data_IF_556610932965
#
_entry.id   IF_556610932965
#
_cell.length_a   1.000
_cell.length_b   1.000
_cell.length_c   1.000
_cell.angle_alpha   90.00
_cell.angle_beta   90.00
_cell.angle_gamma   90.00
#
_symmetry.space_group_name_H-M   'P 1'
#
loop_
_entity.id
_entity.type
_entity.pdbx_description
1 polymer ?
#
# COMPACT_ATOMS: atom_id res chain seq x y z
N UNK A 1 1.68 13.41 -25.25
CA UNK A 1 1.31 12.89 -23.95
C UNK A 1 -0.01 12.21 -23.61
N UNK A 2 -1.06 12.08 -24.06
CA UNK A 2 -1.83 11.14 -24.30
C UNK A 2 -2.22 9.98 -24.41
N UNK A 3 -0.71 9.41 -24.33
CA UNK A 3 -0.81 7.79 -24.24
C UNK A 3 0.11 7.49 -22.95
N UNK A 4 0.26 8.39 -22.03
CA UNK A 4 1.24 8.38 -21.14
C UNK A 4 0.28 8.01 -20.01
N UNK A 5 0.79 7.04 -19.40
CA UNK A 5 0.79 6.49 -18.24
C UNK A 5 1.14 6.66 -17.29
N UNK A 6 1.25 7.16 -15.55
CA UNK A 6 1.99 6.71 -14.53
C UNK A 6 1.98 6.50 -13.91
N UNK A 7 2.25 5.19 -13.25
CA UNK A 7 1.81 4.52 -12.40
C UNK A 7 3.01 4.71 -11.06
N UNK A 8 2.32 4.52 -9.84
CA UNK A 8 2.40 5.22 -8.41
C UNK A 8 2.06 4.16 -7.56
N UNK A 9 2.62 3.71 -6.37
CA UNK A 9 2.37 3.16 -5.10
C UNK A 9 1.75 4.44 -4.12
N UNK A 10 0.72 4.44 -3.25
CA UNK A 10 0.26 5.31 -1.84
C UNK A 10 1.35 5.07 -0.74
N UNK A 11 1.76 4.04 -0.79
CA UNK A 11 3.23 3.60 0.11
C UNK A 11 3.95 2.39 -0.68
N UNK A 12 4.61 2.80 -0.61
CA UNK A 12 5.86 1.57 -1.23
C UNK A 12 6.56 0.44 -0.52
N UNK A 13 6.61 -0.20 -1.27
CA UNK A 13 6.21 -1.76 -0.05
C UNK A 13 7.84 -2.25 0.74
N UNK A 14 8.86 -1.30 -0.47
CA UNK A 14 10.10 -1.65 0.58
C UNK A 14 10.91 -1.12 1.54
N UNK A 15 10.66 0.43 1.46
CA UNK A 15 11.02 1.55 2.33
C UNK A 15 10.32 2.33 3.48
N UNK A 16 8.94 1.54 3.17
CA UNK A 16 7.53 2.35 3.28
C UNK A 16 7.30 4.05 3.10
N UNK A 17 7.85 4.59 2.01
CA UNK A 17 8.07 6.10 1.93
C UNK A 17 6.69 6.17 0.94
N UNK A 18 6.01 7.34 0.95
CA UNK A 18 4.74 7.50 0.38
C UNK A 18 5.04 8.35 -1.14
N UNK A 19 4.38 8.20 -1.65
CA UNK A 19 4.85 9.05 -3.31
C UNK A 19 4.12 10.49 -3.20
N UNK A 20 5.01 11.44 -3.48
CA UNK A 20 4.22 12.87 -3.39
C UNK A 20 3.31 13.20 -4.59
N UNK A 21 2.00 12.99 -3.78
CA UNK A 21 1.32 12.59 -5.04
C UNK A 21 0.97 14.02 -5.55
N UNK A 22 0.73 15.02 -4.86
CA UNK A 22 0.62 16.37 -4.69
C UNK A 22 1.54 16.71 -6.28
N UNK A 23 2.69 16.57 -6.29
CA UNK A 23 3.75 16.82 -7.37
C UNK A 23 3.21 16.02 -8.46
N UNK A 24 2.93 14.83 -8.33
CA UNK A 24 3.10 14.09 -9.59
C UNK A 24 1.57 14.52 -10.20
N UNK A 25 0.29 14.35 -9.44
CA UNK A 25 -0.55 15.52 -9.86
C UNK A 25 -0.32 16.72 -11.08
N UNK A 26 0.46 17.18 -10.71
CA UNK A 26 0.92 18.61 -11.18
C UNK A 26 1.25 18.16 -12.37
N UNK A 27 2.16 17.45 -12.71
CA UNK A 27 2.78 16.75 -13.86
C UNK A 27 2.15 15.98 -14.35
N UNK A 28 1.20 14.80 -14.05
CA UNK A 28 -0.01 14.44 -14.79
C UNK A 28 -0.87 15.28 -15.32
N UNK A 29 -1.30 16.92 -15.10
CA UNK A 29 -1.91 17.54 -15.18
C UNK A 29 -1.36 18.75 -16.31
N UNK A 30 0.13 19.04 -16.58
CA UNK A 30 0.85 19.51 -17.32
C UNK A 30 0.96 18.90 -18.65
N UNK A 31 0.91 17.52 -18.49
CA UNK A 31 1.18 16.82 -19.51
C UNK A 31 -0.24 15.94 -20.45
N UNK A 32 -0.97 16.33 -19.75
CA UNK A 32 -2.60 15.57 -20.00
C UNK A 32 -2.26 13.69 -20.16
N UNK A 33 -1.68 13.11 -19.16
CA UNK A 33 -1.29 11.64 -18.45
C UNK A 33 -1.97 11.47 -17.73
N UNK A 34 -2.14 10.03 -17.79
CA UNK A 34 -3.12 8.85 -17.00
C UNK A 34 -2.50 8.66 -15.62
N UNK A 35 -3.34 8.90 -14.58
CA UNK A 35 -2.53 8.36 -13.70
C UNK A 35 -3.22 7.01 -12.89
N UNK A 36 -2.44 6.13 -12.58
CA UNK A 36 -2.88 4.89 -11.16
C UNK A 36 -2.08 5.23 -10.37
N UNK A 37 -2.79 5.44 -9.17
CA UNK A 37 -2.14 5.07 -7.98
C UNK A 37 -2.88 3.91 -7.10
N UNK A 38 -1.74 3.06 -6.73
CA UNK A 38 -1.62 1.37 -6.13
C UNK A 38 -2.34 1.57 -4.48
N UNK A 39 -3.26 1.67 -4.12
CA UNK A 39 -3.25 1.80 -2.93
C UNK A 39 -3.30 0.13 -1.86
N UNK A 40 -2.77 -0.36 -2.53
CA UNK A 40 -2.70 -2.08 -1.43
C UNK A 40 -1.87 -1.74 -0.56
N UNK A 41 -0.70 -1.03 -0.04
CA UNK A 41 -0.15 -0.47 1.11
C UNK A 41 -0.54 0.32 1.69
N UNK A 42 -1.42 1.40 1.41
CA UNK A 42 -2.15 2.21 2.00
C UNK A 42 -3.61 2.24 2.79
N UNK A 43 -4.44 1.58 1.84
CA UNK A 43 -6.22 1.67 2.35
C UNK A 43 -6.00 0.38 3.88
N UNK A 44 -6.91 1.40 4.06
CA UNK A 44 -6.74 0.93 5.93
C UNK A 44 -5.62 1.68 6.98
N UNK A 45 -4.27 2.09 5.99
CA UNK A 45 -3.33 3.17 6.85
C UNK A 45 -3.52 4.16 6.89
N UNK A 46 -3.70 4.88 5.57
CA UNK A 46 -3.80 6.73 5.31
C UNK A 46 -5.09 7.12 5.37
N UNK A 47 -5.26 8.17 5.77
CA UNK A 47 -6.57 8.83 5.39
C UNK A 47 -7.23 9.01 7.11
N UNK A 48 -8.25 9.49 7.34
CA UNK A 48 -9.13 9.96 8.29
C UNK A 48 -9.86 8.87 8.69
N UNK A 49 -10.76 8.03 7.01
CA UNK A 49 -11.39 6.52 7.20
C UNK A 49 -10.37 5.23 6.77
N UNK A 50 -9.25 5.73 6.15
CA UNK A 50 -8.45 4.72 5.61
C UNK A 50 -8.71 4.33 4.69
N UNK A 51 -8.78 5.13 3.52
CA UNK A 51 -8.93 5.30 2.12
C UNK A 51 -7.34 5.53 1.18
N UNK A 52 -6.86 5.63 2.31
CA UNK A 52 -5.46 5.85 1.42
C UNK A 52 -4.68 7.21 1.21
N UNK A 53 -3.88 7.06 0.57
CA UNK A 53 -3.08 8.37 0.35
C UNK A 53 -3.61 9.39 -0.73
N UNK A 54 -4.89 9.02 -1.30
CA UNK A 54 -5.94 10.22 -2.12
C UNK A 54 -6.92 10.64 -0.91
N UNK A 55 -6.95 10.12 0.29
CA UNK A 55 -7.69 10.36 1.12
C UNK A 55 -7.17 11.59 2.18
N UNK A 56 -5.61 10.93 2.12
CA UNK A 56 -5.07 11.64 2.50
C UNK A 56 -4.21 13.17 2.30
N UNK A 57 -4.55 13.15 1.46
CA UNK A 57 -3.92 14.60 0.23
C UNK A 57 -5.28 14.98 0.07
N UNK A 58 -6.47 14.35 -0.34
CA UNK A 58 -7.44 15.22 -0.62
C UNK A 58 -7.94 15.11 -2.17
N UNK A 59 -6.87 14.01 -2.80
CA UNK A 59 -6.54 14.37 -3.98
C UNK A 59 -7.22 13.33 -5.10
N UNK A 60 -8.43 12.80 -4.08
CA UNK A 60 -8.98 11.87 -5.01
C UNK A 60 -9.99 12.07 -6.35
N UNK A 61 -10.23 13.23 -6.54
CA UNK A 61 -10.52 13.21 -8.02
C UNK A 61 -9.63 13.65 -8.80
N UNK A 62 -8.38 13.76 -8.72
CA UNK A 62 -7.06 14.21 -9.56
C UNK A 62 -6.58 12.30 -10.10
N UNK A 63 -6.74 11.65 -9.24
CA UNK A 63 -6.15 10.06 -9.74
C UNK A 63 -7.23 9.37 -10.44
N UNK A 64 -7.35 9.54 -11.96
CA UNK A 64 -7.69 8.49 -13.14
C UNK A 64 -8.03 7.12 -12.30
N UNK A 65 -7.30 6.35 -11.99
CA UNK A 65 -7.82 5.25 -11.62
C UNK A 65 -6.92 4.58 -10.22
N UNK A 66 -7.70 4.01 -9.55
CA UNK A 66 -7.27 3.61 -7.89
C UNK A 66 -7.23 2.44 -8.27
N UNK A 67 -6.22 1.35 -7.71
CA UNK A 67 -5.93 -0.21 -7.66
C UNK A 67 -5.72 -0.55 -6.24
N UNK A 68 -6.36 -1.76 -5.54
CA UNK A 68 -5.60 -2.13 -4.47
C UNK A 68 -5.86 -3.74 -4.39
N UNK A 69 -5.21 -4.20 -2.58
CA UNK A 69 -5.49 -5.48 -2.58
C UNK A 69 -6.62 -5.73 -1.45
N UNK A 70 -7.32 -6.93 -1.27
CA UNK A 70 -7.68 -7.54 -0.44
C UNK A 70 -6.93 -8.15 0.65
N UNK A 71 -5.56 -8.53 0.25
CA UNK A 71 -4.57 -9.36 0.96
C UNK A 71 -4.22 -8.91 1.83
N UNK A 72 -4.12 -7.66 2.15
CA UNK A 72 -3.27 -6.63 3.40
C UNK A 72 -4.30 -6.64 4.29
N UNK A 73 -4.54 -5.59 4.43
CA UNK A 73 -5.42 -4.61 5.59
C UNK A 73 -6.42 -5.88 5.72
N UNK A 74 -7.36 -6.00 4.60
CA UNK A 74 -8.54 -6.46 4.89
C UNK A 74 -8.20 -7.84 4.93
N UNK A 75 -7.65 -8.57 4.89
CA UNK A 75 -7.38 -9.94 5.51
C UNK A 75 -8.15 -10.82 4.60
N UNK A 76 -8.38 -10.54 3.40
CA UNK A 76 -9.12 -11.48 2.03
C UNK A 76 -8.23 -11.85 1.02
N UNK A 77 -8.64 -12.07 -0.17
CA UNK A 77 -7.70 -12.53 -1.41
C UNK A 77 -8.59 -11.81 -2.64
N UNK A 78 -7.65 -11.03 -3.36
CA UNK A 78 -8.60 -10.34 -4.42
C UNK A 78 -7.82 -9.39 -4.70
N UNK A 79 -8.69 -8.16 -5.57
CA UNK A 79 -7.98 -6.88 -5.24
C UNK A 79 -9.37 -5.91 -6.12
N UNK A 80 -8.77 -4.91 -6.28
CA UNK A 80 -10.28 -3.97 -6.94
C UNK A 80 -9.08 -3.06 -8.09
N UNK A 81 -9.74 -2.44 -8.84
CA UNK A 81 -9.87 -1.47 -9.59
C UNK A 81 -11.25 -0.54 -9.29
N UNK A 82 -10.88 1.10 -9.32
CA UNK A 82 -11.55 1.72 -9.35
C UNK A 82 -11.50 3.12 -9.96
N UNK A 83 -12.62 3.96 -10.13
CA UNK A 83 -12.56 5.24 -11.65
C UNK A 83 -13.65 5.93 -11.93
N UNK A 84 -13.05 6.85 -11.85
CA UNK A 84 -14.46 7.85 -12.68
C UNK A 84 -14.59 7.66 -14.21
N UNK A 85 -13.94 7.30 -14.81
CA UNK A 85 -14.04 6.78 -16.23
C UNK A 85 -15.30 5.78 -16.17
N UNK A 86 -15.61 6.13 -17.47
CA UNK A 86 -16.68 4.94 -18.22
C UNK A 86 -16.00 4.04 -18.44
N UNK A 87 -14.72 4.47 -18.96
CA UNK A 87 -14.04 2.89 -19.85
C UNK A 87 -13.49 1.93 -18.70
N UNK A 88 -13.98 2.04 -17.42
CA UNK A 88 -13.53 1.21 -16.19
C UNK A 88 -14.48 -0.03 -16.90
N UNK A 89 -15.71 -0.06 -17.01
CA UNK A 89 -16.44 -0.89 -17.45
C UNK A 89 -16.35 -1.75 -18.86
N UNK A 90 -15.89 -1.71 -19.58
CA UNK A 90 -15.06 -1.90 -20.65
C UNK A 90 -14.29 -3.15 -20.84
N UNK A 91 -13.09 -2.23 -19.44
CA UNK A 91 -12.14 -3.42 -19.37
C UNK A 91 -12.74 -5.07 -18.93
N UNK A 92 -14.00 -5.16 -18.19
CA UNK A 92 -14.51 -6.09 -17.76
C UNK A 92 -14.57 -7.35 -19.17
N UNK A 93 -14.96 -6.90 -20.59
CA UNK A 93 -15.10 -7.60 -21.98
C UNK A 93 -13.51 -7.54 -22.61
N UNK A 94 -12.74 -6.57 -22.42
CA UNK A 94 -11.17 -6.66 -23.22
C UNK A 94 -9.96 -7.10 -22.26
N UNK A 95 -9.98 -7.26 -21.37
CA UNK A 95 -8.94 -7.75 -19.74
C UNK A 95 -9.46 -9.18 -19.69
N UNK A 96 -8.01 -9.85 -20.70
CA UNK A 96 -7.62 -11.36 -20.72
C UNK A 96 -7.90 -11.90 -19.02
N UNK A 97 -6.85 -11.45 -18.11
CA UNK A 97 -7.00 -11.57 -16.93
C UNK A 97 -7.92 -11.57 -16.00
N UNK A 98 -9.43 -10.74 -16.42
CA UNK A 98 -10.51 -10.75 -16.03
C UNK A 98 -11.07 -11.92 -16.19
N UNK A 99 -11.31 -11.74 -17.37
CA UNK A 99 -12.08 -12.89 -18.15
C UNK A 99 -12.28 -14.28 -17.95
N UNK A 100 -10.48 -14.65 -17.89
CA UNK A 100 -10.14 -16.26 -17.30
C UNK A 100 -9.70 -16.31 -16.20
N UNK A 101 -9.97 -15.57 -15.40
CA UNK A 101 -10.17 -16.09 -13.43
C UNK A 101 -11.56 -16.14 -12.97
N UNK A 102 -11.38 -17.02 -12.30
CA UNK A 102 -12.42 -17.33 -11.75
C UNK A 102 -12.91 -16.72 -10.82
N UNK A 103 -14.03 -16.43 -10.67
CA UNK A 103 -14.55 -15.52 -9.43
C UNK A 103 -14.66 -15.35 -7.75
N UNK A 104 -14.41 -15.08 -7.31
CA UNK A 104 -13.99 -14.82 -5.78
C UNK A 104 -15.67 -15.84 -5.07
N UNK A 105 -14.89 -16.74 -4.17
CA UNK A 105 -16.18 -17.51 -3.57
C UNK A 105 -17.11 -16.44 -2.47
N UNK A 106 -18.46 -16.47 -2.87
CA UNK A 106 -19.40 -15.80 -2.20
C UNK A 106 -18.82 -15.55 -0.10
N UNK A 107 -18.08 -16.55 0.47
CA UNK A 107 -17.45 -16.13 1.78
C UNK A 107 -16.25 -15.55 1.46
N UNK A 108 -15.30 -15.51 0.21
CA UNK A 108 -14.53 -14.41 0.62
C UNK A 108 -15.45 -12.86 0.21
N UNK A 109 -16.44 -12.90 -0.85
CA UNK A 109 -17.10 -11.52 -0.90
C UNK A 109 -17.61 -11.09 0.66
N UNK A 110 -17.99 -11.66 1.40
CA UNK A 110 -18.58 -11.87 2.48
C UNK A 110 -17.44 -10.98 3.54
N UNK A 111 -16.47 -11.87 3.60
CA UNK A 111 -15.69 -11.60 4.29
C UNK A 111 -14.76 -10.08 4.36
N UNK A 112 -14.78 -9.56 2.73
CA UNK A 112 -13.81 -8.91 2.58
C UNK A 112 -15.18 -7.23 2.87
N UNK A 113 -16.43 -7.72 2.83
CA UNK A 113 -17.62 -6.65 2.81
C UNK A 113 -17.22 -6.19 4.45
N UNK A 114 -17.05 -7.59 5.43
CA UNK A 114 -17.29 -7.42 6.87
C UNK A 114 -15.66 -6.59 7.01
N UNK A 115 -14.70 -6.73 6.42
CA UNK A 115 -13.64 -6.44 6.66
C UNK A 115 -13.57 -4.16 6.22
N UNK A 116 -14.23 -4.36 5.02
CA UNK A 116 -14.62 -3.07 4.54
C UNK A 116 -15.18 -2.18 5.74
N UNK A 117 -16.37 -2.58 5.89
CA UNK A 117 -16.86 -1.70 7.21
C UNK A 117 -16.41 -2.00 8.70
N UNK A 118 -15.46 -2.67 9.26
CA UNK A 118 -14.72 -2.77 9.76
C UNK A 118 -13.35 -1.38 9.84
N UNK A 119 -13.07 -1.71 8.36
CA UNK A 119 -11.89 -0.52 7.97
C UNK A 119 -12.68 0.97 8.01
N UNK A 120 -13.66 1.09 7.62
CA UNK A 120 -14.46 2.49 7.76
C UNK A 120 -14.40 2.97 8.95
N UNK A 121 -14.66 2.13 10.24
CA UNK A 121 -15.60 2.36 11.32
C UNK A 121 -14.44 2.35 12.29
N UNK A 122 -13.21 1.73 12.02
CA UNK A 122 -12.37 0.86 12.48
C UNK A 122 -10.66 2.14 13.05
N UNK A 123 -11.08 3.30 13.03
CA UNK A 123 -10.24 4.36 13.87
C UNK A 123 -9.21 4.22 14.84
N UNK A 124 -9.99 3.64 15.74
CA UNK A 124 -8.93 3.00 16.84
C UNK A 124 -8.35 2.37 16.47
N UNK A 125 -7.98 1.13 15.68
CA UNK A 125 -7.22 0.08 15.19
C UNK A 125 -6.20 1.09 14.67
N UNK A 126 -6.20 1.90 13.60
CA UNK A 126 -5.53 3.09 12.83
C UNK A 126 -4.93 3.31 13.71
N UNK A 127 -5.36 3.92 14.86
CA UNK A 127 -4.31 4.92 15.72
C UNK A 127 -3.83 3.83 16.92
N UNK A 128 -3.94 2.65 16.89
CA UNK A 128 -3.14 1.62 17.75
C UNK A 128 -1.89 0.85 16.61
N UNK A 129 -2.26 1.37 15.69
CA UNK A 129 -1.14 0.76 14.46
C UNK A 129 -0.28 1.93 14.12
N UNK A 130 -0.51 3.07 13.81
CA UNK A 130 -0.08 4.20 14.16
C UNK A 130 1.16 4.75 15.25
N UNK A 131 0.50 4.34 16.51
CA UNK A 131 1.23 4.32 18.01
C UNK A 131 2.51 3.27 18.19
N UNK A 132 1.89 2.23 17.70
CA UNK A 132 2.92 0.99 17.38
C UNK A 132 4.04 1.32 16.34
N UNK A 133 3.96 1.76 15.26
CA UNK A 133 5.02 2.26 13.61
C UNK A 133 5.66 3.24 14.89
N UNK A 134 5.18 4.17 15.54
CA UNK A 134 5.82 5.06 16.06
C UNK A 134 6.92 4.70 16.95
N UNK A 135 6.12 3.84 18.04
CA UNK A 135 7.20 3.48 19.06
C UNK A 135 8.09 2.67 18.38
N UNK A 136 8.04 1.80 17.53
CA UNK A 136 9.12 0.63 16.44
C UNK A 136 10.11 1.44 15.72
N UNK A 137 9.32 2.43 15.53
CA UNK A 137 10.62 3.42 14.70
C UNK A 137 11.51 3.99 15.38
N UNK A 138 11.15 5.12 16.37
CA UNK A 138 11.66 5.74 17.28
C UNK A 138 12.55 4.70 18.20
N UNK A 139 12.32 3.35 19.02
CA UNK A 139 13.20 2.62 19.12
C UNK A 139 14.10 2.09 18.58
N UNK A 140 14.32 1.72 17.05
CA UNK A 140 14.84 1.76 16.35
C UNK A 140 16.22 2.88 16.10
N UNK A 141 15.94 3.65 15.92
CA UNK A 141 16.43 4.74 15.43
C UNK A 141 17.58 5.31 16.38
N UNK A 142 16.55 5.29 17.34
CA UNK A 142 17.83 5.51 18.79
C UNK A 142 18.75 4.84 19.30
N UNK A 143 18.73 3.46 18.54
CA UNK A 143 19.74 2.69 18.72
C UNK A 143 20.83 2.84 17.59
N UNK A 144 20.47 3.71 16.63
CA UNK A 144 21.26 4.44 15.87
C UNK A 144 21.09 3.35 14.09
N UNK A 145 20.07 2.57 14.10
CA UNK A 145 19.61 2.02 12.76
C UNK A 145 19.34 2.69 11.51
N UNK A 146 19.80 2.38 10.49
CA UNK A 146 19.38 3.01 9.32
C UNK A 146 17.95 2.43 8.95
N UNK A 147 17.25 3.32 8.62
CA UNK A 147 16.18 3.32 8.75
C UNK A 147 15.37 3.75 7.09
N UNK A 148 14.14 3.21 6.87
CA UNK A 148 13.84 4.00 5.86
C UNK A 148 13.18 5.36 6.70
N UNK A 149 12.77 6.60 4.99
CA UNK A 149 12.38 7.28 5.44
C UNK A 149 11.65 8.51 6.56
N UNK A 150 10.98 7.72 6.73
CA UNK A 150 9.76 8.32 7.89
C UNK A 150 9.46 7.03 8.39
N UNK A 151 8.53 7.42 9.61
CA UNK A 151 7.59 6.36 10.11
C UNK A 151 6.51 5.69 9.33
N UNK A 152 6.39 4.73 9.61
CA UNK A 152 4.97 4.30 8.60
C UNK A 152 4.57 2.44 9.40
N UNK A 153 3.81 2.17 9.44
CA UNK A 153 3.64 0.33 9.13
C UNK A 153 4.71 -0.40 8.14
N UNK A 154 5.78 0.09 7.60
CA UNK A 154 6.72 -0.90 6.78
C UNK A 154 7.63 0.21 7.90
N UNK A 155 8.47 -0.21 8.13
CA UNK A 155 10.30 0.19 8.61
C UNK A 155 10.61 -0.60 8.30
N UNK A 156 11.90 -0.63 7.24
CA UNK A 156 12.72 -1.16 6.79
C UNK A 156 13.53 -0.80 7.45
N UNK A 157 14.73 -1.58 8.26
CA UNK A 157 16.44 -1.65 8.77
C UNK A 157 16.90 -1.91 7.37
N UNK A 158 18.12 -1.00 7.26
CA UNK A 158 19.05 -0.82 6.26
C UNK A 158 19.95 -1.47 6.84
N UNK A 159 21.01 -2.27 6.18
CA UNK A 159 21.93 -3.42 6.00
C UNK A 159 23.20 -3.22 5.52
N UNK A 160 24.37 -2.96 5.97
CA UNK A 160 25.65 -2.40 4.81
C UNK A 160 25.89 -3.91 3.74
N UNK A 161 25.14 -4.81 4.43
CA UNK A 161 25.46 -6.50 3.81
C UNK A 161 24.15 -7.67 3.81
N UNK A 162 23.94 -8.18 2.42
CA UNK A 162 23.17 -9.55 2.56
C UNK A 162 23.51 -10.42 4.03
N UNK A 163 24.82 -10.33 4.46
CA UNK A 163 25.29 -11.45 5.02
C UNK A 163 24.80 -10.94 6.39
N UNK A 164 25.03 -9.67 7.00
CA UNK A 164 24.67 -9.34 8.04
C UNK A 164 22.65 -9.23 7.92
N UNK A 165 22.47 -8.68 7.48
CA UNK A 165 20.86 -9.08 6.99
C UNK A 165 20.37 -10.45 7.92
N UNK A 166 21.10 -11.67 6.92
CA UNK A 166 21.13 -13.01 7.05
C UNK A 166 21.43 -13.22 8.69
N UNK A 167 22.27 -12.81 9.12
CA UNK A 167 22.45 -12.83 10.78
C UNK A 167 21.34 -12.16 11.48
N UNK A 168 21.26 -11.40 11.03
CA UNK A 168 20.56 -10.16 12.11
C UNK A 168 19.27 -11.13 12.43
N UNK A 169 18.50 -11.31 11.06
CA UNK A 169 17.42 -12.35 10.90
C UNK A 169 16.90 -13.12 11.27
N UNK A 170 17.96 -14.19 11.68
CA UNK A 170 18.04 -15.52 12.20
C UNK A 170 18.31 -15.09 13.65
N UNK A 171 19.08 -13.86 14.14
CA UNK A 171 18.90 -13.81 15.88
C UNK A 171 17.59 -13.63 16.36
N UNK A 172 17.04 -12.62 15.61
CA UNK A 172 15.36 -12.38 15.27
C UNK A 172 14.63 -13.45 15.83
N UNK A 173 15.00 -14.44 15.17
CA UNK A 173 14.18 -15.79 14.57
C UNK A 173 14.18 -16.29 15.54
N UNK A 174 15.14 -16.11 15.88
CA UNK A 174 15.79 -17.63 17.24
C UNK A 174 15.20 -16.41 18.84
N UNK A 175 15.05 -15.29 18.79
CA UNK A 175 14.11 -15.04 19.70
C UNK A 175 12.62 -14.76 19.94
N UNK A 176 12.45 -15.49 18.78
CA UNK A 176 10.87 -15.47 18.11
C UNK A 176 10.39 -14.02 18.03
N UNK A 177 11.20 -13.27 17.13
CA UNK A 177 10.66 -12.15 16.71
C UNK A 177 10.66 -12.28 15.08
N UNK A 178 9.37 -12.20 14.48
CA UNK A 178 9.26 -12.60 12.88
C UNK A 178 9.61 -11.41 12.45
N UNK A 179 10.09 -11.36 11.41
CA UNK A 179 10.59 -10.16 10.29
C UNK A 179 10.41 -10.94 9.16
N UNK A 180 10.25 -9.83 8.25
CA UNK A 180 10.69 -10.22 7.19
C UNK A 180 11.87 -9.94 6.31
N UNK A 181 13.04 -11.01 5.89
CA UNK A 181 14.65 -10.57 5.45
C UNK A 181 13.70 -10.46 3.47
N UNK A 182 14.64 -9.39 2.97
CA UNK A 182 14.58 -8.84 1.92
C UNK A 182 16.21 -8.91 1.46
N UNK A 183 16.59 -9.67 0.40
CA UNK A 183 17.80 -9.25 -0.32
C UNK A 183 17.84 -8.95 -1.89
N UNK A 184 18.60 -8.54 -2.38
CA UNK A 184 18.76 -7.99 -3.64
C UNK A 184 18.46 -9.52 -4.68
N UNK A 185 17.89 -9.13 -5.80
CA UNK A 185 17.31 -8.35 -6.59
C UNK A 185 16.40 -7.02 -6.44
N UNK A 186 15.60 -7.48 -5.04
CA UNK A 186 14.29 -7.17 -4.14
C UNK A 186 14.46 -5.19 -4.17
#
# INVERSE_FOLDING_TARGET
>A
ASSTLIIIEGIYSMLGDRAPLADIVKIKNSYGSILLLDEAHSIGVLGKTGQGLVEETGLINEVDFITGTFSKSLGSIGGYCVSNHMQLDQLRYVSRPYIFTASPSPSTIASTRAALKLLRDGTELRNKLWKNAHKLYSGLDKQGYKLGPEPGPIIATILDSPKQAIILWKALFDQGIYVNLILPPA
#
